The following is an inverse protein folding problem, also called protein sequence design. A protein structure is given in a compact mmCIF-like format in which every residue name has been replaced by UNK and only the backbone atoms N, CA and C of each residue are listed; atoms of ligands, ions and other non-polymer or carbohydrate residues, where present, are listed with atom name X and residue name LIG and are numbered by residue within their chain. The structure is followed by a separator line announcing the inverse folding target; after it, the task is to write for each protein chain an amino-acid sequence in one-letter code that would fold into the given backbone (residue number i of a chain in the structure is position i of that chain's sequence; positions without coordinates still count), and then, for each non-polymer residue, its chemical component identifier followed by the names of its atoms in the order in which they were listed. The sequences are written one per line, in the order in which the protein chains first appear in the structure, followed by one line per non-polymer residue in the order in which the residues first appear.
data_IF_264745209941
#
_entry.id   IF_264745209941
#
_cell.length_a   1.000
_cell.length_b   1.000
_cell.length_c   1.000
_cell.angle_alpha   90.00
_cell.angle_beta   90.00
_cell.angle_gamma   90.00
#
_symmetry.space_group_name_H-M   'P 1'
#
loop_
_entity.id
_entity.type
_entity.pdbx_description
1 polymer ?
#
# COMPACT_ATOMS: atom_id res chain seq x y z
N UNK A 1 -10.13 20.54 -12.31
CA UNK A 1 -10.38 19.43 -13.12
C UNK A 1 -10.94 20.13 -14.00
N UNK A 2 -10.40 19.98 -15.11
CA UNK A 2 -11.06 20.59 -16.48
C UNK A 2 -12.52 20.10 -16.39
N UNK A 3 -13.37 20.95 -17.26
CA UNK A 3 -15.06 20.48 -17.12
C UNK A 3 -15.08 19.46 -17.83
N UNK A 4 -14.66 18.72 -18.34
CA UNK A 4 -14.46 17.96 -19.25
C UNK A 4 -14.52 16.27 -18.18
N UNK A 5 -13.16 16.48 -17.51
CA UNK A 5 -13.49 15.02 -16.61
C UNK A 5 -14.10 15.09 -15.63
N UNK A 6 -14.64 16.36 -15.21
CA UNK A 6 -15.73 16.35 -13.87
C UNK A 6 -17.07 15.80 -14.60
N UNK A 7 -17.56 15.89 -16.26
CA UNK A 7 -18.59 15.42 -16.85
C UNK A 7 -18.46 14.13 -16.76
N UNK A 8 -17.26 13.27 -17.55
CA UNK A 8 -16.93 11.80 -17.45
C UNK A 8 -17.15 11.42 -15.96
N UNK A 9 -16.69 11.74 -15.31
CA UNK A 9 -16.91 11.06 -13.80
C UNK A 9 -18.27 10.70 -13.08
N UNK A 10 -18.88 12.44 -13.43
CA UNK A 10 -20.33 12.13 -12.93
C UNK A 10 -21.25 11.41 -13.97
N UNK A 11 -21.06 11.27 -15.13
CA UNK A 11 -22.06 10.17 -15.45
C UNK A 11 -21.61 8.77 -15.51
N UNK A 12 -20.13 8.66 -15.56
CA UNK A 12 -19.62 7.21 -15.38
C UNK A 12 -20.33 6.38 -13.31
N UNK A 13 -20.09 8.08 -12.64
CA UNK A 13 -21.42 7.45 -11.31
C UNK A 13 -22.63 7.45 -11.73
N UNK A 14 -23.51 7.97 -12.79
CA UNK A 14 -24.58 8.12 -12.50
C UNK A 14 -25.22 7.03 -13.24
N UNK A 15 -24.20 6.17 -14.45
CA UNK A 15 -24.83 5.37 -15.42
C UNK A 15 -23.93 4.14 -15.60
N UNK A 16 -23.88 3.72 -13.57
CA UNK A 16 -23.37 2.02 -13.49
C UNK A 16 -21.94 1.63 -14.23
N UNK A 17 -21.06 3.24 -13.88
CA UNK A 17 -19.77 2.76 -14.92
C UNK A 17 -19.87 2.57 -16.65
N UNK A 18 -20.83 3.42 -16.82
CA UNK A 18 -21.28 3.53 -18.56
C UNK A 18 -20.46 4.90 -18.81
N UNK A 19 -20.08 5.85 -20.15
CA UNK A 19 -20.22 6.78 -20.29
C UNK A 19 -19.80 6.64 -22.17
N UNK A 20 -21.05 7.61 -22.19
CA UNK A 20 -21.38 7.57 -23.80
C UNK A 20 -19.95 8.52 -24.74
N UNK A 21 -20.65 9.00 -25.61
CA UNK A 21 -19.87 9.67 -26.87
C UNK A 21 -18.39 9.07 -27.20
N UNK A 22 -17.25 9.63 -26.87
CA UNK A 22 -15.91 9.24 -27.02
C UNK A 22 -15.49 7.99 -26.15
N UNK A 23 -16.12 7.35 -25.64
CA UNK A 23 -16.23 6.33 -24.71
C UNK A 23 -17.24 5.51 -24.55
N UNK A 24 -18.11 5.29 -25.58
CA UNK A 24 -19.06 4.16 -25.71
C UNK A 24 -19.05 3.12 -26.59
N UNK A 25 -19.07 2.46 -25.81
CA UNK A 25 -18.65 0.74 -25.38
C UNK A 25 -17.33 0.68 -25.02
N UNK A 26 -16.45 1.73 -24.61
CA UNK A 26 -15.25 1.34 -23.93
C UNK A 26 -15.63 0.83 -22.40
N UNK A 27 -14.51 -0.28 -21.91
CA UNK A 27 -14.75 -0.40 -20.63
C UNK A 27 -13.97 0.26 -19.69
N UNK A 28 -14.57 1.10 -18.93
CA UNK A 28 -13.85 2.46 -17.90
C UNK A 28 -13.54 1.96 -16.85
N UNK A 29 -12.49 2.63 -15.69
CA UNK A 29 -12.85 2.65 -14.38
C UNK A 29 -12.56 3.90 -14.17
N UNK A 30 -12.62 4.49 -12.68
CA UNK A 30 -12.26 5.81 -12.36
C UNK A 30 -10.96 5.42 -11.60
N UNK A 31 -9.77 5.89 -11.84
CA UNK A 31 -8.46 5.85 -10.97
C UNK A 31 -8.39 6.97 -10.45
N UNK A 32 -8.19 6.62 -8.89
CA UNK A 32 -7.78 8.04 -7.94
C UNK A 32 -6.95 7.66 -7.36
N UNK A 33 -5.77 9.16 -7.35
CA UNK A 33 -4.27 8.62 -6.85
C UNK A 33 -3.65 9.69 -5.81
N UNK A 34 -3.20 9.89 -4.95
CA UNK A 34 -2.25 10.71 -4.45
C UNK A 34 -1.63 11.76 -5.00
N UNK A 35 -1.85 12.66 -5.20
CA UNK A 35 -1.18 13.97 -5.65
C UNK A 35 0.30 13.93 -5.11
N UNK A 36 1.71 13.44 -6.36
CA UNK A 36 2.96 13.44 -5.55
C UNK A 36 3.34 14.84 -5.30
N UNK A 37 2.81 16.17 -5.50
CA UNK A 37 3.18 17.45 -5.22
C UNK A 37 2.31 17.76 -4.16
N UNK A 38 1.10 17.40 -4.63
CA UNK A 38 -0.06 17.85 -3.41
C UNK A 38 -0.64 17.11 -2.36
N UNK A 39 -0.39 15.90 -2.37
CA UNK A 39 -1.07 15.43 -0.98
C UNK A 39 -2.71 14.97 -1.34
N UNK A 40 -2.86 15.92 -2.08
CA UNK A 40 -4.26 15.53 -2.83
C UNK A 40 -5.00 14.81 -3.18
N UNK A 41 -6.16 13.84 -3.24
CA UNK A 41 -6.68 13.02 -4.28
C UNK A 41 -7.18 13.32 -5.68
N UNK A 42 -6.83 12.81 -6.70
CA UNK A 42 -6.99 13.51 -8.43
C UNK A 42 -7.54 11.72 -9.08
N UNK A 43 -9.19 12.14 -9.23
CA UNK A 43 -9.49 10.79 -9.94
C UNK A 43 -9.56 11.38 -11.72
N UNK A 44 -9.48 10.34 -12.24
CA UNK A 44 -9.13 10.22 -13.49
C UNK A 44 -9.85 8.90 -14.40
N UNK A 45 -10.46 9.14 -15.13
CA UNK A 45 -11.02 7.87 -16.02
C UNK A 45 -9.81 7.11 -17.00
N UNK A 46 -9.76 6.04 -16.69
CA UNK A 46 -8.63 5.11 -17.66
C UNK A 46 -9.62 3.94 -18.26
N UNK A 47 -9.01 3.60 -19.32
CA UNK A 47 -9.90 2.30 -20.09
C UNK A 47 -8.90 1.30 -19.27
N UNK A 48 -9.03 0.30 -19.16
CA UNK A 48 -9.14 -0.83 -18.77
C UNK A 48 -9.46 -2.33 -19.31
N UNK A 49 -8.64 -2.91 -19.06
CA UNK A 49 -8.90 -4.71 -19.18
C UNK A 49 -8.25 -5.77 -18.00
N UNK A 50 -9.33 -6.55 -17.86
CA UNK A 50 -9.14 -7.49 -17.07
C UNK A 50 -8.36 -8.72 -17.19
N UNK A 51 -7.30 -8.89 -16.49
CA UNK A 51 -6.38 -10.03 -16.57
C UNK A 51 -6.30 -11.10 -15.45
N UNK A 52 -7.25 -12.11 -15.39
CA UNK A 52 -7.39 -13.17 -14.54
C UNK A 52 -8.09 -11.95 -12.90
N UNK A 53 -7.31 -11.78 -11.95
CA UNK A 53 -7.99 -11.24 -10.50
C UNK A 53 -7.35 -9.38 -10.53
N UNK A 54 -6.72 -9.24 -11.59
CA UNK A 54 -6.68 -7.82 -11.60
C UNK A 54 -6.58 -7.04 -12.99
N UNK A 55 -6.77 -5.56 -12.68
CA UNK A 55 -7.32 -4.76 -14.14
C UNK A 55 -5.90 -4.15 -14.36
N UNK A 56 -5.68 -4.07 -15.46
CA UNK A 56 -4.78 -3.42 -16.32
C UNK A 56 -5.23 -2.17 -16.92
N UNK A 57 -4.64 -1.06 -16.58
CA UNK A 57 -4.77 0.13 -17.37
C UNK A 57 -3.59 0.57 -18.09
N UNK A 58 -3.64 1.46 -18.82
CA UNK A 58 -2.46 1.59 -19.66
C UNK A 58 -2.20 3.62 -19.39
N UNK A 59 -1.24 3.43 -19.29
CA UNK A 59 -0.65 5.14 -19.42
C UNK A 59 -0.47 5.99 -19.94
N UNK A 60 -1.00 5.81 -21.59
CA UNK A 60 -1.14 6.11 -22.79
C UNK A 60 -1.38 7.92 -23.05
N UNK A 61 -2.44 8.11 -22.55
CA UNK A 61 -2.26 9.55 -22.17
C UNK A 61 -2.80 10.09 -23.97
N UNK A 62 -3.17 9.10 -24.70
CA UNK A 62 -3.54 9.80 -26.17
C UNK A 62 -2.42 9.52 -27.51
N UNK A 63 -0.79 8.83 -26.61
CA UNK A 63 0.27 9.13 -27.42
C UNK A 63 1.42 10.23 -27.16
N UNK A 64 0.41 10.91 -26.43
CA UNK A 64 0.77 12.54 -26.05
C UNK A 64 2.82 11.87 -25.05
N UNK A 65 2.82 13.42 -25.65
CA UNK A 65 4.85 12.87 -25.53
C UNK A 65 5.36 12.68 -23.81
N UNK A 66 4.08 13.11 -22.91
CA UNK A 66 4.62 12.83 -21.28
C UNK A 66 3.48 11.69 -20.73
N UNK A 67 3.98 11.62 -20.23
CA UNK A 67 3.42 10.08 -19.00
C UNK A 67 1.85 11.23 -18.30
N UNK A 68 0.74 10.67 -18.66
CA UNK A 68 -0.57 11.42 -17.72
C UNK A 68 0.18 11.70 -16.40
N UNK A 69 -0.36 12.29 -15.32
CA UNK A 69 0.08 12.87 -13.87
C UNK A 69 -0.32 11.65 -13.00
N UNK A 70 -1.20 10.93 -13.29
CA UNK A 70 -1.93 9.80 -12.34
C UNK A 70 -0.82 8.86 -12.47
N UNK A 71 0.34 8.83 -13.54
CA UNK A 71 1.08 7.85 -13.46
C UNK A 71 2.01 7.73 -12.62
N UNK A 72 2.86 9.52 -12.47
CA UNK A 72 3.54 10.30 -11.78
C UNK A 72 3.48 9.68 -9.85
N UNK A 73 1.82 10.02 -10.10
CA UNK A 73 1.23 9.88 -8.46
C UNK A 73 1.50 8.49 -8.07
N UNK A 74 1.32 7.33 -8.84
CA UNK A 74 1.38 6.03 -8.68
C UNK A 74 2.40 5.68 -8.29
N UNK A 75 3.54 6.00 -9.12
CA UNK A 75 5.00 6.48 -8.98
C UNK A 75 5.10 6.83 -7.66
N UNK A 76 4.71 7.71 -7.09
CA UNK A 76 5.46 8.04 -5.48
C UNK A 76 4.59 7.23 -4.33
N UNK A 77 3.43 6.89 -4.54
CA UNK A 77 2.32 5.99 -3.46
C UNK A 77 1.51 5.11 -4.07
N UNK A 78 2.43 3.70 -4.44
CA UNK A 78 1.06 2.86 -4.89
C UNK A 78 -0.26 2.69 -4.77
N UNK A 79 -0.87 3.46 -3.75
CA UNK A 79 -2.09 2.69 -2.99
C UNK A 79 -3.26 3.81 -4.06
N UNK A 80 -4.05 3.22 -4.77
CA UNK A 80 -5.27 3.88 -5.45
C UNK A 80 -6.12 3.47 -4.98
N UNK A 81 -7.50 4.34 -5.20
CA UNK A 81 -8.64 3.91 -5.33
C UNK A 81 -9.33 3.89 -6.29
N UNK A 82 -10.02 2.45 -6.69
CA UNK A 82 -10.88 1.86 -8.11
C UNK A 82 -12.00 2.09 -7.68
N UNK A 83 -12.72 2.89 -8.64
CA UNK A 83 -14.66 2.68 -9.12
C UNK A 83 -14.49 2.03 -10.38
N UNK A 84 -15.31 0.67 -10.29
CA UNK A 84 -15.78 0.18 -11.63
C UNK A 84 -17.17 0.06 -11.56
N UNK A 85 -17.56 0.08 -12.44
CA UNK A 85 -19.29 -0.68 -12.87
C UNK A 85 -19.48 -1.86 -12.44
N UNK A 86 -20.67 -2.17 -12.05
CA UNK A 86 -21.16 -3.87 -11.98
C UNK A 86 -21.86 -4.15 -12.63
N UNK A 87 -22.35 -5.21 -13.16
CA UNK A 87 -22.88 -6.23 -13.55
C UNK A 87 -24.76 -5.79 -13.48
N UNK A 88 -24.74 -5.48 -12.26
CA UNK A 88 -25.97 -4.84 -11.78
C UNK A 88 -26.24 -3.24 -11.95
N UNK A 89 -25.32 -2.95 -12.73
CA UNK A 89 -25.60 -1.18 -12.73
C UNK A 89 -25.75 -0.22 -11.81
N UNK A 90 -24.54 -1.06 -10.64
CA UNK A 90 -24.06 -0.08 -9.63
C UNK A 90 -22.44 0.30 -9.74
N UNK A 91 -21.72 0.95 -8.92
CA UNK A 91 -20.44 1.13 -8.96
C UNK A 91 -19.68 0.76 -8.21
N UNK A 92 -19.14 0.03 -7.83
CA UNK A 92 -18.70 -0.45 -6.74
C UNK A 92 -16.84 -0.09 -6.72
N UNK A 93 -16.70 0.80 -5.16
CA UNK A 93 -15.26 1.48 -5.13
C UNK A 93 -14.61 0.45 -4.29
N UNK A 94 -13.41 0.21 -4.46
CA UNK A 94 -12.33 -0.13 -4.00
C UNK A 94 -11.04 0.22 -3.81
N UNK A 95 -10.43 0.06 -2.76
CA UNK A 95 -9.02 0.28 -2.42
C UNK A 95 -7.92 -1.18 -3.73
N UNK A 96 -6.69 -0.46 -4.27
CA UNK A 96 -6.02 -1.47 -5.34
C UNK A 96 -4.68 -0.74 -5.10
N UNK A 97 -3.54 -2.31 -5.24
CA UNK A 97 -2.33 -1.55 -4.83
C UNK A 97 -1.82 -1.31 -6.58
N UNK A 98 -1.47 -0.79 -6.98
CA UNK A 98 -0.44 -0.52 -8.51
C UNK A 98 0.42 -0.92 -8.58
N UNK A 99 1.23 -1.74 -9.71
CA UNK A 99 2.07 -2.25 -10.25
C UNK A 99 2.06 -2.09 -11.44
N UNK A 100 3.88 -1.32 -11.59
CA UNK A 100 4.33 -1.25 -12.63
C UNK A 100 4.54 -2.16 -13.75
N UNK A 101 4.39 -2.91 -14.57
CA UNK A 101 4.56 -3.91 -15.41
C UNK A 101 5.98 -3.71 -16.22
N UNK A 102 7.26 -4.29 -16.16
CA UNK A 102 7.96 -4.41 -17.03
C UNK A 102 8.86 -5.61 -18.14
N UNK A 103 9.43 -5.06 -18.98
CA UNK A 103 9.85 -6.06 -19.78
C UNK A 103 9.10 -7.07 -20.36
N UNK A 104 9.27 -7.79 -20.38
CA UNK A 104 8.59 -8.96 -21.68
C UNK A 104 6.61 -9.29 -21.28
N UNK A 105 6.34 -8.80 -19.80
CA UNK A 105 5.32 -9.13 -19.36
C UNK A 105 4.85 -8.01 -19.82
N UNK A 106 5.45 -6.24 -19.81
CA UNK A 106 4.48 -5.30 -20.21
C UNK A 106 4.39 -5.53 -21.82
N UNK A 107 5.53 -6.02 -22.60
CA UNK A 107 4.95 -6.11 -24.14
C UNK A 107 4.32 -7.12 -24.14
N UNK A 108 4.10 -7.88 -23.37
CA UNK A 108 3.04 -8.85 -24.39
C UNK A 108 1.24 -8.39 -24.10
N UNK A 109 1.42 -7.60 -22.88
CA UNK A 109 0.27 -7.13 -22.45
C UNK A 109 0.08 -5.88 -23.16
N UNK A 110 0.97 -4.86 -23.37
CA UNK A 110 0.71 -4.19 -24.38
C UNK A 110 0.29 -4.54 -26.09
N UNK A 111 0.73 -5.23 -26.40
CA UNK A 111 0.35 -5.94 -27.74
C UNK A 111 -1.35 -6.85 -28.17
N UNK A 112 -1.32 -7.38 -26.79
CA UNK A 112 -2.96 -8.14 -26.65
C UNK A 112 -3.82 -6.59 -26.81
N UNK A 113 -3.33 -5.53 -25.76
CA UNK A 113 -4.00 -4.11 -26.21
C UNK A 113 -4.22 -3.80 -27.44
N UNK A 114 -3.02 -3.64 -28.32
CA UNK A 114 -2.98 -3.29 -29.36
C UNK A 114 -3.88 -4.41 -30.18
N UNK A 115 -4.27 -5.82 -30.08
CA UNK A 115 -4.97 -6.50 -31.37
C UNK A 115 -6.67 -6.09 -30.91
N UNK A 116 -6.91 -5.90 -29.36
CA UNK A 116 -8.43 -5.24 -28.92
C UNK A 116 -8.56 -4.17 -29.51
N UNK A 117 -7.88 -3.20 -29.44
CA UNK A 117 -8.41 -1.50 -29.49
C UNK A 117 -6.90 -1.11 -30.38
N UNK A 118 -6.85 -0.98 -32.02
CA UNK A 118 -6.18 -0.55 -32.84
C UNK A 118 -5.51 1.00 -32.31
N UNK A 119 -6.13 1.92 -32.08
CA UNK A 119 -6.20 2.94 -31.35
C UNK A 119 -4.80 2.84 -30.31
N UNK A 120 -4.74 1.67 -29.68
CA UNK A 120 -3.06 1.78 -28.78
C UNK A 120 -2.01 1.26 -29.13
N UNK A 121 -2.20 0.35 -30.65
CA UNK A 121 -0.97 0.60 -31.73
C UNK A 121 -0.50 2.13 -32.23
N UNK A 122 -1.51 2.74 -32.64
CA UNK A 122 -1.28 4.48 -32.78
C UNK A 122 -0.88 5.03 -32.11
N UNK A 123 -1.26 4.79 -30.79
CA UNK A 123 -0.66 6.46 -29.53
C UNK A 123 0.82 5.44 -29.38
N UNK A 124 1.16 3.99 -29.56
CA UNK A 124 2.81 3.52 -29.29
C UNK A 124 3.17 4.10 -30.53
N UNK A 125 2.87 4.41 -31.76
CA UNK A 125 3.84 4.42 -32.70
C UNK A 125 3.73 6.27 -32.87
N UNK A 126 2.84 6.88 -32.45
CA UNK A 126 2.94 8.23 -32.16
C UNK A 126 3.96 8.98 -30.68
N UNK A 127 4.85 7.94 -30.66
CA UNK A 127 5.61 8.37 -29.49
C UNK A 127 6.56 7.75 -29.23
N UNK A 128 8.30 8.14 -28.77
CA UNK A 128 9.05 7.77 -28.50
C UNK A 128 9.44 6.84 -27.09
N UNK A 129 8.22 7.29 -26.03
CA UNK A 129 8.33 6.95 -24.84
C UNK A 129 7.84 5.36 -25.17
N UNK A 130 7.97 4.25 -23.77
CA UNK A 130 7.66 3.34 -23.58
C UNK A 130 6.33 3.61 -23.42
N UNK A 131 5.02 3.50 -23.51
CA UNK A 131 4.18 3.23 -22.50
C UNK A 131 3.45 2.37 -21.69
N UNK A 132 3.44 2.61 -19.82
CA UNK A 132 3.48 2.03 -19.23
C UNK A 132 2.29 1.26 -19.32
N UNK A 133 2.09 -0.03 -19.11
CA UNK A 133 1.15 -0.85 -18.63
C UNK A 133 0.83 -1.27 -16.90
N UNK A 134 -0.05 -0.83 -16.03
CA UNK A 134 -0.14 -0.92 -14.88
C UNK A 134 -1.57 -2.19 -14.55
N UNK A 135 -0.74 -3.02 -13.78
CA UNK A 135 -1.92 -3.81 -13.02
C UNK A 135 -2.18 -3.47 -11.86
N UNK A 136 -3.60 -3.30 -11.31
CA UNK A 136 -4.14 -2.91 -10.24
C UNK A 136 -5.01 -4.01 -9.53
N UNK A 137 -4.05 -4.95 -8.22
CA UNK A 137 -4.45 -5.63 -7.54
C UNK A 137 -5.52 -4.91 -6.65
N UNK A 138 -6.66 -5.40 -6.32
CA UNK A 138 -7.24 -5.21 -5.42
C UNK A 138 -6.64 -5.46 -4.00
N UNK A 139 -6.97 -5.01 -2.89
CA UNK A 139 -7.34 -4.88 -1.70
C UNK A 139 -8.32 -5.83 -1.59
N UNK A 140 -8.60 -6.49 -1.58
CA UNK A 140 -9.58 -7.43 -1.17
C UNK A 140 -9.51 -8.13 0.58
N UNK A 141 -10.05 -7.22 1.76
CA UNK A 141 -10.16 -7.68 2.85
C UNK A 141 -11.03 -8.46 2.96
N UNK A 142 -12.34 -8.93 1.89
CA UNK A 142 -13.35 -10.06 1.82
C UNK A 142 -13.20 -11.35 2.40
N UNK A 143 -12.01 -11.59 1.86
CA UNK A 143 -11.46 -13.49 1.67
C UNK A 143 -11.27 -13.53 2.82
N UNK A 144 -12.09 -14.73 3.58
CA UNK A 144 -11.63 -15.26 4.50
C UNK A 144 -10.11 -16.10 4.64
N UNK A 145 -9.33 -16.55 3.41
CA UNK A 145 -8.29 -17.10 3.34
C UNK A 145 -6.84 -15.92 3.16
N UNK A 146 -7.52 -15.07 2.71
CA UNK A 146 -6.45 -14.02 2.60
C UNK A 146 -6.16 -13.09 4.21
N UNK A 147 -7.60 -12.92 4.48
CA UNK A 147 -7.71 -12.83 6.14
C UNK A 147 -6.93 -13.63 7.03
N UNK A 148 -6.84 -14.84 6.86
CA UNK A 148 -5.91 -15.57 7.80
C UNK A 148 -4.63 -15.90 7.63
N UNK A 149 -4.48 -15.54 6.04
CA UNK A 149 -2.52 -15.11 5.79
C UNK A 149 -2.37 -14.09 5.86
N UNK A 150 -3.28 -12.81 6.07
CA UNK A 150 -2.76 -11.67 6.68
C UNK A 150 -2.44 -11.86 8.59
N UNK A 151 -3.63 -12.67 9.39
CA UNK A 151 -3.13 -12.93 10.76
C UNK A 151 -2.27 -14.22 11.05
N UNK A 152 -1.95 -15.01 9.76
CA UNK A 152 -0.37 -15.48 10.09
C UNK A 152 0.84 -15.27 9.92
N UNK A 153 0.53 -14.02 9.34
CA UNK A 153 1.86 -13.25 8.89
C UNK A 153 2.16 -12.49 9.76
N UNK A 154 1.27 -11.81 10.35
CA UNK A 154 0.99 -10.82 11.71
C UNK A 154 2.67 -11.75 12.70
N UNK A 155 1.88 -12.96 13.09
CA UNK A 155 2.14 -13.34 14.01
C UNK A 155 3.58 -13.75 13.66
N UNK A 156 3.87 -14.34 12.44
CA UNK A 156 5.54 -14.39 12.17
C UNK A 156 6.83 -13.61 12.27
N UNK A 157 5.83 -12.19 11.80
CA UNK A 157 6.87 -10.98 12.11
C UNK A 157 7.30 -10.90 13.42
N UNK A 158 5.80 -11.04 14.30
CA UNK A 158 5.81 -10.81 15.84
C UNK A 158 6.67 -11.97 17.05
N UNK A 159 6.92 -12.99 16.13
CA UNK A 159 7.75 -13.83 16.49
C UNK A 159 8.96 -13.73 16.47
N UNK A 160 9.47 -13.27 14.98
CA UNK A 160 10.60 -12.76 14.87
C UNK A 160 11.45 -11.91 15.55
N UNK A 161 10.41 -10.62 15.53
CA UNK A 161 10.73 -9.47 15.96
C UNK A 161 10.89 -9.92 17.74
N UNK A 162 10.46 -10.75 18.28
CA UNK A 162 10.56 -10.81 19.83
C UNK A 162 11.81 -11.53 19.97
N UNK A 163 11.66 -12.53 19.07
CA UNK A 163 12.86 -13.50 19.22
C UNK A 163 14.52 -12.67 18.82
N UNK A 164 14.54 -11.35 17.98
CA UNK A 164 15.77 -10.41 17.76
C UNK A 164 15.44 -9.75 19.30
N UNK A 165 14.35 -9.36 20.16
CA UNK A 165 14.40 -8.54 21.13
C UNK A 165 15.34 -9.32 21.75
N UNK A 166 14.63 -10.46 22.11
CA UNK A 166 15.11 -11.25 23.30
C UNK A 166 17.05 -11.47 23.24
N UNK A 167 17.14 -11.68 22.09
CA UNK A 167 18.64 -12.14 22.12
C UNK A 167 19.39 -10.78 21.86
N UNK A 168 18.37 -9.23 21.62
CA UNK A 168 19.64 -8.16 22.42
C UNK A 168 19.77 -8.00 23.63
N UNK A 169 18.88 -8.57 24.59
CA UNK A 169 18.82 -7.91 25.68
C UNK A 169 19.62 -9.03 26.44
N UNK A 170 19.83 -10.45 26.10
CA UNK A 170 20.82 -11.57 26.33
C UNK A 170 22.36 -10.64 25.95
N UNK A 171 22.58 -10.19 25.01
CA UNK A 171 23.58 -9.69 24.17
C UNK A 171 24.31 -8.51 25.20
N UNK A 172 23.11 -7.60 25.56
CA UNK A 172 23.64 -6.51 26.89
C UNK A 172 24.55 -6.99 27.91
N UNK A 173 24.59 -8.27 28.34
CA UNK A 173 25.83 -8.80 29.17
C UNK A 173 26.88 -9.62 28.93
N UNK A 174 26.90 -9.14 27.37
CA UNK A 174 28.41 -9.60 26.84
C UNK A 174 29.26 -8.44 26.50
N UNK A 175 30.41 -8.77 26.74
CA UNK A 175 31.50 -7.42 26.36
C UNK A 175 32.05 -7.35 24.60
N UNK A 176 30.76 -7.50 23.67
CA UNK A 176 31.03 -7.41 22.05
C UNK A 176 30.49 -7.00 21.74
N UNK A 177 31.37 -5.38 20.78
CA UNK A 177 30.85 -4.32 20.11
C UNK A 177 30.07 -4.32 19.27
N UNK A 178 29.59 -5.69 18.41
CA UNK A 178 29.48 -6.14 17.19
C UNK A 178 27.72 -6.40 17.42
N UNK A 179 27.28 -6.64 18.36
CA UNK A 179 25.62 -7.41 18.44
C UNK A 179 24.76 -5.71 18.35
N UNK A 180 24.98 -4.85 19.11
CA UNK A 180 24.19 -3.42 18.93
C UNK A 180 24.44 -3.04 18.29
N UNK A 181 25.26 -3.00 17.42
CA UNK A 181 25.11 -2.19 15.86
C UNK A 181 25.02 -2.82 14.42
N UNK A 182 24.31 -4.59 14.78
CA UNK A 182 23.61 -5.45 13.95
C UNK A 182 22.12 -5.27 14.56
N UNK A 183 21.50 -4.97 15.42
CA UNK A 183 20.27 -5.04 16.06
C UNK A 183 19.32 -3.81 15.72
N UNK A 184 20.53 -2.31 15.69
CA UNK A 184 20.54 -1.42 15.54
C UNK A 184 19.99 -1.08 14.16
N UNK A 185 20.46 -1.88 13.37
CA UNK A 185 20.95 -1.82 11.68
C UNK A 185 19.40 -2.99 11.56
N UNK A 186 19.18 -4.20 11.99
CA UNK A 186 18.11 -4.40 12.28
C UNK A 186 16.75 -3.87 12.35
N UNK A 187 16.69 -3.06 13.52
CA UNK A 187 15.64 -2.44 14.08
C UNK A 187 15.07 -1.18 12.80
N UNK A 188 16.20 -0.63 12.43
CA UNK A 188 16.33 0.42 11.39
C UNK A 188 16.05 0.47 10.52
N UNK A 189 16.29 -1.05 9.80
CA UNK A 189 15.63 -1.37 8.54
C UNK A 189 14.10 -1.54 8.70
N UNK A 190 13.48 -2.65 9.89
CA UNK A 190 12.39 -3.19 10.24
C UNK A 190 11.74 -2.15 10.50
N UNK A 191 12.01 -0.98 11.13
CA UNK A 191 11.19 0.02 11.70
C UNK A 191 11.43 1.27 11.37
N UNK A 192 12.55 1.31 10.04
CA UNK A 192 12.52 2.48 8.97
C UNK A 192 11.27 1.57 7.61
N UNK A 193 11.15 0.39 7.37
CA UNK A 193 10.16 -0.40 6.68
C UNK A 193 8.81 -0.69 7.06
N UNK A 194 9.21 -0.83 8.46
CA UNK A 194 7.43 -0.09 8.97
C UNK A 194 7.01 1.23 9.33
N UNK A 195 8.00 1.72 9.69
CA UNK A 195 8.29 3.27 9.36
C UNK A 195 7.85 4.29 8.35
N UNK A 196 8.32 3.69 7.02
CA UNK A 196 7.64 3.95 5.76
C UNK A 196 7.09 3.25 5.47
N UNK A 197 6.39 2.49 5.74
CA UNK A 197 5.24 1.22 5.82
C UNK A 197 3.66 1.94 6.61
N UNK A 198 4.11 2.89 7.56
CA UNK A 198 2.95 3.47 8.18
C UNK A 198 2.75 5.00 8.05
N UNK A 199 4.42 5.57 8.34
CA UNK A 199 3.76 7.13 8.26
C UNK A 199 3.85 7.05 6.42
N UNK A 200 4.10 6.54 5.68
CA UNK A 200 3.21 6.03 3.82
C UNK A 200 2.39 5.56 3.78
N UNK A 201 1.57 5.13 5.24
CA UNK A 201 0.14 3.88 4.96
C UNK A 201 -1.00 3.90 5.76
N UNK A 202 -1.35 5.58 5.84
CA UNK A 202 -2.88 5.68 5.89
C UNK A 202 -3.77 4.52 5.46
N UNK A 203 -3.13 3.43 4.73
CA UNK A 203 -4.08 2.33 3.66
C UNK A 203 -5.14 1.42 4.35
N UNK A 204 -4.05 0.65 5.27
CA UNK A 204 -4.77 -0.85 5.55
C UNK A 204 -5.83 -0.50 7.07
N UNK A 205 -5.06 0.45 8.37
CA UNK A 205 -6.29 0.91 8.73
C UNK A 205 -7.74 1.57 8.49
N UNK A 206 -7.33 2.19 7.65
CA UNK A 206 -8.54 3.23 7.09
C UNK A 206 -9.02 1.93 6.69
N UNK A 207 -8.90 0.70 5.58
CA UNK A 207 -9.65 -0.30 5.21
C UNK A 207 -10.18 -1.05 6.50
N UNK A 208 -9.14 -1.52 7.19
CA UNK A 208 -9.39 -2.34 8.46
C UNK A 208 -11.29 -1.61 9.05
N UNK A 209 -10.76 -0.48 9.22
CA UNK A 209 -11.99 0.42 10.37
C UNK A 209 -12.99 0.87 9.31
N UNK A 210 -13.14 0.73 7.90
CA UNK A 210 -13.98 0.55 7.21
C UNK A 210 -15.13 -0.94 7.05
N UNK A 211 -14.26 -1.42 7.37
CA UNK A 211 -14.29 -3.64 6.75
C UNK A 211 -15.11 -3.70 8.56
N UNK A 212 -14.33 -3.06 9.52
CA UNK A 212 -14.51 -3.93 10.80
C UNK A 212 -14.76 -2.28 11.73
N UNK A 213 -15.58 -1.85 11.65
CA UNK A 213 -15.92 -0.50 12.25
C UNK A 213 -15.80 -0.81 13.92
N UNK A 214 -16.01 -1.61 14.46
CA UNK A 214 -15.89 -2.40 16.00
C UNK A 214 -14.53 -1.91 15.89
N UNK A 215 -13.51 -1.95 15.68
CA UNK A 215 -11.96 -1.77 16.11
C UNK A 215 -11.51 -0.45 15.57
N UNK A 216 -12.07 0.23 15.17
CA UNK A 216 -12.05 1.66 15.23
C UNK A 216 -11.02 2.19 16.70
N UNK A 217 -11.61 2.31 17.83
CA UNK A 217 -11.10 2.27 19.04
C UNK A 217 -9.75 2.05 18.94
N UNK A 218 -9.32 0.49 18.80
CA UNK A 218 -8.64 -0.25 18.75
C UNK A 218 -7.35 0.01 18.08
N UNK A 219 -7.48 0.56 16.72
CA UNK A 219 -6.90 0.90 15.64
C UNK A 219 -6.06 2.28 16.13
N UNK A 220 -6.81 3.31 16.49
CA UNK A 220 -6.62 4.87 16.88
C UNK A 220 -5.39 4.39 17.94
N UNK A 221 -5.35 3.26 18.85
CA UNK A 221 -4.75 2.90 20.10
C UNK A 221 -3.11 2.51 19.56
N UNK A 222 -3.26 1.48 18.49
CA UNK A 222 -2.26 1.07 17.54
C UNK A 222 -1.34 1.84 16.76
N UNK A 223 -2.38 2.90 16.62
CA UNK A 223 -1.57 4.32 15.63
C UNK A 223 -0.77 4.95 16.72
N UNK A 224 -1.23 5.15 17.72
CA UNK A 224 -0.24 5.76 18.83
C UNK A 224 0.89 5.33 19.49
N UNK A 225 0.76 3.90 19.40
CA UNK A 225 1.70 3.02 20.48
C UNK A 225 2.58 2.99 18.76
N UNK A 226 2.68 2.48 18.03
CA UNK A 226 3.49 2.79 16.58
C UNK A 226 4.44 4.32 16.77
N UNK A 227 3.89 5.02 16.75
CA UNK A 227 4.20 6.66 17.04
C UNK A 227 5.38 6.81 18.13
N UNK A 228 5.08 6.02 19.33
CA UNK A 228 5.75 5.97 20.51
C UNK A 228 7.26 4.94 20.07
N UNK A 229 6.79 3.70 19.56
CA UNK A 229 7.85 3.45 19.36
C UNK A 229 9.20 3.67 18.29
N UNK A 230 8.17 4.39 17.14
CA UNK A 230 9.43 5.11 16.27
C UNK A 230 9.77 5.71 16.92
N UNK A 231 9.44 6.79 18.04
CA UNK A 231 10.03 7.90 18.94
C UNK A 231 11.39 6.82 20.01
N UNK A 232 11.01 5.71 20.11
CA UNK A 232 11.81 4.99 21.10
C UNK A 232 12.90 4.68 20.45
N UNK A 233 12.54 4.51 19.29
CA UNK A 233 13.81 3.62 18.08
C UNK A 233 15.07 4.94 17.79
N UNK A 234 13.87 5.70 17.20
CA UNK A 234 15.17 7.19 17.29
C UNK A 234 15.84 7.76 18.58
N UNK A 235 15.32 7.49 19.67
CA UNK A 235 16.25 7.90 20.87
C UNK A 235 17.25 6.30 20.91
N UNK A 236 17.16 5.19 20.62
CA UNK A 236 18.22 4.17 21.09
C UNK A 236 19.27 4.33 19.88
N UNK A 237 18.98 5.06 18.69
CA UNK A 237 19.85 5.22 17.74
C UNK A 237 20.55 6.53 18.22
N UNK A 238 20.11 7.88 18.51
CA UNK A 238 20.88 8.77 19.15
C UNK A 238 21.75 8.22 20.48
N UNK A 239 21.58 7.12 21.08
CA UNK A 239 22.68 6.93 22.33
C UNK A 239 23.53 6.24 21.62
N UNK A 240 22.92 5.27 20.63
CA UNK A 240 24.27 4.45 20.20
C UNK A 240 25.71 5.32 19.35
N UNK A 241 24.99 6.39 18.48
CA UNK A 241 25.52 7.32 17.62
C UNK A 241 26.07 8.23 18.42
N UNK A 242 25.69 8.70 19.87
CA UNK A 242 26.21 9.30 20.84
C UNK A 242 27.45 8.63 21.81
N UNK A 243 27.38 7.15 21.37
CA UNK A 243 28.60 6.27 22.45
C UNK A 243 28.13 6.33 24.28
N UNK A 244 26.54 6.37 24.44
CA UNK A 244 26.08 6.15 25.61
C UNK A 244 26.75 5.09 26.18
N UNK A 245 26.47 5.43 27.76
CA UNK A 245 27.26 4.18 28.88
C UNK A 245 26.19 3.11 28.67
N UNK A 246 26.78 1.88 28.71
CA UNK A 246 25.76 0.60 28.86
C UNK A 246 24.74 0.90 29.39
N UNK A 247 24.89 1.29 30.69
CA UNK A 247 23.38 1.36 31.72
C UNK A 247 22.15 2.27 31.08
N UNK A 248 22.53 3.01 30.14
CA UNK A 248 21.58 4.07 29.57
C UNK A 248 20.93 3.39 28.34
N UNK A 249 22.12 2.41 27.74
CA UNK A 249 21.56 2.01 26.60
C UNK A 249 20.50 0.65 27.04
N UNK A 250 21.06 -0.03 27.95
CA UNK A 250 20.21 -0.99 28.65
C UNK A 250 18.56 -0.72 28.88
N UNK A 251 18.77 0.42 29.99
CA UNK A 251 17.36 1.33 29.99
C UNK A 251 16.78 1.69 29.16
N UNK A 252 16.84 1.84 27.84
CA UNK A 252 16.06 2.02 26.81
C UNK A 252 15.94 1.12 25.49
N UNK A 253 16.93 0.11 26.13
CA UNK A 253 16.67 -1.43 25.17
C UNK A 253 15.55 -2.15 26.27
N UNK A 254 15.37 -1.86 27.01
CA UNK A 254 14.24 -2.67 28.21
C UNK A 254 13.19 -2.13 27.75
N UNK A 255 12.87 -0.28 27.75
CA UNK A 255 11.75 -0.06 27.69
C UNK A 255 11.25 0.06 26.50
N UNK A 256 11.84 -0.20 25.24
CA UNK A 256 11.81 -0.44 23.47
C UNK A 256 10.94 -1.98 23.91
N UNK A 257 12.03 -3.00 24.84
CA UNK A 257 11.37 -4.36 24.90
C UNK A 257 10.10 -4.30 25.45
N UNK A 258 9.47 -3.48 26.45
CA UNK A 258 8.49 -3.66 26.99
C UNK A 258 7.14 -2.99 26.43
N UNK A 259 7.74 -2.19 25.57
CA UNK A 259 6.36 -1.36 24.64
C UNK A 259 6.12 -2.40 23.68
N UNK A 260 7.36 -2.98 22.61
CA UNK A 260 7.00 -3.55 22.05
C UNK A 260 6.28 -4.86 21.95
N UNK A 261 6.75 -5.57 23.22
CA UNK A 261 5.74 -6.57 23.68
C UNK A 261 4.27 -6.67 24.10
N UNK A 262 3.73 -5.21 24.64
CA UNK A 262 2.59 -5.05 25.47
C UNK A 262 1.83 -4.83 24.10
N UNK A 263 2.57 -4.22 22.77
CA UNK A 263 1.86 -3.46 21.81
C UNK A 263 1.79 -4.48 20.55
N UNK A 264 2.09 -5.65 20.57
CA UNK A 264 2.08 -6.90 19.73
C UNK A 264 0.98 -7.69 20.46
N UNK A 265 1.12 -8.12 22.00
CA UNK A 265 0.22 -8.34 22.45
C UNK A 265 -1.53 -8.08 21.87
N UNK A 266 -1.28 -6.27 22.51
CA UNK A 266 -2.17 -5.96 22.04
C UNK A 266 -2.56 -6.03 20.53
N UNK A 267 -2.42 -6.16 19.57
CA UNK A 267 -2.23 -6.25 18.47
C UNK A 267 -3.21 -7.35 17.87
N UNK A 268 -2.35 -8.85 18.29
CA UNK A 268 -2.66 -10.07 18.23
C UNK A 268 -4.00 -10.24 18.66
N UNK A 269 -4.33 -9.52 19.83
CA UNK A 269 -5.77 -9.90 21.09
C UNK A 269 -7.25 -9.05 20.23
N UNK A 270 -6.97 -8.26 19.59
CA UNK A 270 -7.67 -7.11 18.55
C UNK A 270 -8.16 -7.45 17.31
N UNK A 271 -6.95 -8.42 16.75
CA UNK A 271 -6.85 -8.10 14.96
C UNK A 271 -7.07 -9.54 14.66
N UNK A 272 -6.42 -10.55 15.32
CA UNK A 272 -6.86 -12.04 15.44
C UNK A 272 -8.26 -12.24 15.39
N UNK A 273 -9.33 -12.12 15.85
CA UNK A 273 -10.32 -12.42 16.51
C UNK A 273 -11.49 -12.21 14.88
N UNK A 274 -11.20 -10.93 14.39
CA UNK A 274 -11.68 -10.47 13.43
C UNK A 274 -11.55 -11.01 11.85
N UNK A 275 -10.04 -11.36 11.89
CA UNK A 275 -9.66 -11.66 10.76
C UNK A 275 -9.16 -13.39 10.65
N UNK A 276 -9.01 -14.10 11.65
CA UNK A 276 -9.26 -15.33 11.84
C UNK A 276 -10.04 -15.79 13.00
N UNK A 277 -11.62 -16.05 12.66
CA UNK A 277 -12.38 -15.94 13.96
C UNK A 277 -12.02 -17.87 13.83
N UNK A 278 -12.51 -18.22 15.18
CA UNK A 278 -12.30 -19.65 15.61
C UNK A 278 -13.63 -20.37 14.98
N UNK A 279 -13.75 -21.08 14.00
CA UNK A 279 -15.20 -21.59 13.72
C UNK A 279 -15.81 -22.67 14.75
#
# INVERSE_FOLDING_TARGET
MSDFHGRVIEEFRANGGRVGGMFEGASLLLLTTTGARSGRPHTHPAVYVRDGARLLVFASNAGGPRHPAWFHNLRADARVTVELGTPEGTVERFAARAVVTEGEERDRLYAEQCDRDPAFAAYQAGTDRVIPVVALHRVDLTDPARHRAIAAHLVEVHDELRAELAALREGLDSPAPTLGGRLARHCLSFCGALGAHHHNEDGVFDLLERQFPELAESLDRMRREHEAVARAIGELEALLTSGAAPATLRTEVERLATNLEEHFAYEESQLLPALAPER
#
